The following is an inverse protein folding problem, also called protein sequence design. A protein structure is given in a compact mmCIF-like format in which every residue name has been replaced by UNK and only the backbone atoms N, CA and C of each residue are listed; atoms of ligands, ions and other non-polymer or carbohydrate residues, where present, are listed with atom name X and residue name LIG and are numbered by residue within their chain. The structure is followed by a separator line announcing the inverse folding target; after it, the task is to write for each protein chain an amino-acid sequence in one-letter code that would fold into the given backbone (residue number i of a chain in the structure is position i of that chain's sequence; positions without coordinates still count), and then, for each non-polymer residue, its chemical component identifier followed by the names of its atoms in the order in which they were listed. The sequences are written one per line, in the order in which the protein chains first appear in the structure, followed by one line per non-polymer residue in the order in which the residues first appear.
data_IF_456165049785
#
_entry.id   IF_456165049785
#
_cell.length_a   1.000
_cell.length_b   1.000
_cell.length_c   1.000
_cell.angle_alpha   90.00
_cell.angle_beta   90.00
_cell.angle_gamma   90.00
#
_symmetry.space_group_name_H-M   'P 1'
#
loop_
_entity.id
_entity.type
_entity.pdbx_description
1 polymer ?
#
# COMPACT_ATOMS: atom_id res chain seq x y z
N UNK A 1 8.82 -7.62 11.25
CA UNK A 1 9.33 -6.31 11.62
C UNK A 1 10.10 -5.67 10.34
N UNK A 2 9.71 -4.60 10.10
CA UNK A 2 10.08 -3.84 8.68
C UNK A 2 11.78 -3.26 8.90
N UNK A 3 12.85 -3.49 7.64
CA UNK A 3 13.80 -2.71 8.03
C UNK A 3 13.69 -1.31 8.43
N UNK A 4 15.04 -0.86 9.29
CA UNK A 4 15.16 0.12 9.27
C UNK A 4 14.94 1.06 8.29
N UNK A 5 15.29 0.94 7.15
CA UNK A 5 15.63 1.80 5.76
C UNK A 5 14.11 1.94 5.71
N UNK A 6 13.42 1.18 5.39
CA UNK A 6 12.02 0.82 5.04
C UNK A 6 11.40 1.62 6.19
N UNK A 7 11.40 1.60 7.32
CA UNK A 7 10.85 2.57 8.12
C UNK A 7 11.54 3.95 8.79
N UNK A 8 12.46 4.23 7.56
CA UNK A 8 12.97 5.69 7.38
C UNK A 8 12.28 6.56 6.77
N UNK A 9 11.28 6.06 5.74
CA UNK A 9 10.86 6.66 4.76
C UNK A 9 9.68 7.34 4.93
N UNK A 10 9.75 8.92 4.80
CA UNK A 10 8.68 9.82 5.27
C UNK A 10 7.27 8.93 5.09
N UNK A 11 7.13 8.61 3.95
CA UNK A 11 5.68 8.08 3.77
C UNK A 11 5.17 6.83 4.47
N UNK A 12 5.72 5.86 4.95
CA UNK A 12 6.10 5.05 5.90
C UNK A 12 5.52 5.71 7.48
N UNK A 13 6.37 6.39 7.68
CA UNK A 13 6.23 7.27 9.08
C UNK A 13 4.72 7.40 9.37
N UNK A 14 4.24 8.55 7.90
CA UNK A 14 2.91 8.90 7.94
C UNK A 14 1.95 7.64 7.99
N UNK A 15 1.88 6.85 7.48
CA UNK A 15 1.28 5.43 7.55
C UNK A 15 1.61 4.59 8.65
N UNK A 16 2.34 4.72 9.50
CA UNK A 16 2.06 3.89 10.75
C UNK A 16 2.28 4.76 12.07
N UNK A 17 1.68 5.72 11.69
CA UNK A 17 1.64 7.49 12.73
C UNK A 17 -0.42 7.04 12.76
N UNK A 18 -1.12 6.41 11.64
CA UNK A 18 -2.51 6.11 11.12
C UNK A 18 -2.71 4.69 11.85
N UNK A 19 -2.08 4.01 12.38
CA UNK A 19 -2.02 2.50 12.86
C UNK A 19 -2.20 2.13 14.49
N UNK A 20 -2.35 3.76 15.06
CA UNK A 20 -2.39 3.79 16.53
C UNK A 20 -2.71 3.03 17.29
N UNK A 21 -4.06 2.45 16.37
CA UNK A 21 -5.34 1.54 17.15
C UNK A 21 -4.99 0.20 17.29
N UNK A 22 -4.02 -0.29 16.42
CA UNK A 22 -3.28 -1.97 16.05
C UNK A 22 -2.65 -1.89 17.37
N UNK A 23 -2.34 -3.70 17.30
CA UNK A 23 -1.43 -4.05 18.78
C UNK A 23 -0.08 -3.73 17.54
N UNK A 24 1.14 -3.96 18.50
CA UNK A 24 1.97 -4.07 17.99
C UNK A 24 2.52 -5.11 16.46
N UNK A 25 1.81 -6.29 17.08
CA UNK A 25 2.03 -7.55 16.08
C UNK A 25 1.23 -6.85 14.91
N UNK A 26 0.48 -6.79 15.01
CA UNK A 26 -0.61 -6.16 13.48
C UNK A 26 -0.04 -5.36 13.16
N UNK A 27 0.64 -4.16 13.16
CA UNK A 27 1.37 -3.01 13.00
C UNK A 27 2.06 -3.61 12.18
N UNK A 28 3.49 -4.67 13.03
CA UNK A 28 4.19 -5.00 12.36
C UNK A 28 3.91 -5.73 10.94
N UNK A 29 2.60 -6.58 10.96
CA UNK A 29 2.41 -7.82 9.83
C UNK A 29 1.98 -6.72 8.98
N UNK A 30 1.57 -5.14 8.53
CA UNK A 30 1.08 -4.23 7.77
C UNK A 30 2.14 -4.01 7.29
N UNK A 31 3.10 -3.69 7.88
CA UNK A 31 4.30 -2.68 7.54
C UNK A 31 5.00 -3.89 6.96
N UNK A 32 5.50 -5.18 7.28
CA UNK A 32 6.10 -6.15 6.77
C UNK A 32 5.22 -6.46 4.95
N UNK A 33 4.04 -6.58 5.11
CA UNK A 33 3.52 -6.63 4.13
C UNK A 33 3.88 -5.19 2.85
N UNK A 34 3.58 -4.35 3.61
CA UNK A 34 3.98 -3.01 2.95
C UNK A 34 5.63 -2.86 2.35
N UNK A 35 6.92 -3.27 2.57
CA UNK A 35 7.35 -3.66 2.70
C UNK A 35 7.98 -4.88 1.46
N UNK A 36 7.29 -5.95 1.49
CA UNK A 36 7.35 -6.44 0.39
C UNK A 36 6.64 -6.33 -0.67
N UNK A 37 5.52 -5.61 -0.57
CA UNK A 37 4.98 -4.70 -2.20
C UNK A 37 5.93 -3.85 -2.48
N UNK A 38 7.04 -3.32 -1.68
CA UNK A 38 7.97 -2.24 -2.21
C UNK A 38 8.76 -2.59 -2.97
N UNK A 39 9.30 -3.76 -1.87
CA UNK A 39 10.06 -4.55 -3.19
C UNK A 39 9.63 -5.59 -4.36
N UNK A 40 8.39 -5.92 -4.29
CA UNK A 40 8.12 -6.68 -5.42
C UNK A 40 7.21 -5.97 -6.32
N UNK A 41 7.67 -4.38 -6.34
CA UNK A 41 7.44 -3.39 -7.57
C UNK A 41 8.51 -2.52 -7.55
N UNK A 42 9.74 -2.83 -6.97
CA UNK A 42 11.34 -2.13 -7.28
C UNK A 42 11.38 -0.77 -7.00
N UNK A 43 10.44 -0.25 -5.90
CA UNK A 43 10.33 0.87 -5.69
C UNK A 43 10.50 1.28 -4.04
N UNK A 44 11.24 2.44 -3.91
CA UNK A 44 11.23 2.86 -2.16
C UNK A 44 9.68 3.30 -2.24
N UNK A 45 8.88 3.32 -0.92
CA UNK A 45 7.84 4.03 -0.64
C UNK A 45 7.77 5.17 -0.92
N UNK A 46 8.15 6.76 -0.75
CA UNK A 46 8.41 8.12 -1.48
C UNK A 46 7.97 7.90 -2.84
N UNK A 47 9.14 7.58 -3.55
CA UNK A 47 9.27 7.32 -4.73
C UNK A 47 7.59 6.55 -5.55
N UNK A 48 6.77 5.46 -4.49
CA UNK A 48 5.87 4.76 -4.89
C UNK A 48 4.46 6.45 -5.10
N UNK A 49 4.49 7.37 -3.87
CA UNK A 49 3.75 8.07 -3.54
C UNK A 49 3.88 8.79 -4.13
N UNK A 50 4.99 9.53 -4.84
CA UNK A 50 5.33 10.76 -6.23
C UNK A 50 4.69 10.61 -7.58
N UNK A 51 5.16 8.59 -8.04
CA UNK A 51 4.48 8.56 -9.03
C UNK A 51 2.92 8.29 -9.43
N UNK A 52 2.11 8.09 -7.94
CA UNK A 52 0.98 8.93 -8.49
C UNK A 52 0.40 9.52 -9.07
N UNK A 53 1.20 11.17 -8.08
CA UNK A 53 0.59 11.96 -7.89
C UNK A 53 1.61 13.27 -8.54
N UNK A 54 1.67 14.17 -9.89
CA UNK A 54 2.24 15.43 -9.95
C UNK A 54 1.97 16.29 -8.67
N UNK A 55 2.77 16.81 -7.84
CA UNK A 55 2.47 17.87 -7.08
C UNK A 55 2.72 19.02 -7.80
N UNK A 56 3.45 19.40 -9.31
CA UNK A 56 3.50 20.96 -9.81
C UNK A 56 1.97 21.07 -10.21
N UNK A 57 1.62 19.40 -10.80
CA UNK A 57 0.54 20.03 -11.63
C UNK A 57 -0.83 19.83 -10.73
N UNK A 58 -0.66 18.91 -9.75
CA UNK A 58 -1.78 18.95 -8.50
C UNK A 58 -2.40 17.66 -9.29
N UNK A 59 -2.00 16.58 -10.24
CA UNK A 59 -3.21 16.16 -11.20
C UNK A 59 -2.45 14.39 -10.47
N UNK A 60 -3.40 13.23 -10.63
CA UNK A 60 -3.21 11.74 -10.79
C UNK A 60 -2.30 11.66 -12.01
N UNK A 61 -1.49 10.95 -11.87
CA UNK A 61 -0.92 10.35 -13.26
C UNK A 61 -1.29 9.33 -13.91
N UNK A 62 -1.88 8.45 -12.76
CA UNK A 62 -2.63 7.79 -12.84
C UNK A 62 -3.44 7.06 -12.08
N UNK A 63 -4.97 7.02 -12.39
CA UNK A 63 -5.42 6.71 -10.88
C UNK A 63 -5.41 5.06 -10.62
N UNK A 64 -4.75 4.03 -11.78
CA UNK A 64 -4.98 2.88 -11.23
C UNK A 64 -3.06 2.04 -11.50
N UNK A 65 -2.53 2.99 -11.19
CA UNK A 65 -1.16 3.03 -11.25
C UNK A 65 -0.40 1.65 -10.81
N UNK A 66 -0.62 1.30 -9.39
CA UNK A 66 -0.70 0.36 -8.36
C UNK A 66 -1.82 -0.55 -8.16
N UNK A 67 -2.55 0.10 -8.94
CA UNK A 67 -4.07 -0.81 -8.06
C UNK A 67 -3.48 -2.24 -8.58
N UNK A 68 -3.57 -2.58 -10.18
CA UNK A 68 -3.62 -3.93 -10.20
C UNK A 68 -1.90 -4.52 -10.02
N UNK A 69 -0.90 -3.73 -9.59
CA UNK A 69 0.06 -4.42 -8.85
C UNK A 69 -0.45 -4.67 -7.53
N UNK A 70 -0.97 -4.05 -6.94
CA UNK A 70 -1.48 -4.80 -4.94
C UNK A 70 -1.87 -5.64 -5.54
N UNK A 71 -3.32 -5.91 -6.43
CA UNK A 71 -4.13 -6.97 -6.64
C UNK A 71 -3.19 -8.35 -6.66
N UNK A 72 -2.40 -8.27 -7.76
CA UNK A 72 -1.53 -9.27 -8.06
C UNK A 72 -0.59 -10.06 -7.54
N UNK A 73 0.50 -8.68 -6.60
CA UNK A 73 0.68 -9.29 -5.31
C UNK A 73 -0.13 -9.93 -4.44
N UNK A 74 -1.34 -9.18 -4.19
CA UNK A 74 -1.83 -9.71 -2.89
C UNK A 74 -2.43 -11.38 -3.34
N UNK A 75 -2.39 -11.65 -4.33
CA UNK A 75 -3.10 -13.09 -5.23
C UNK A 75 -1.84 -13.87 -5.16
N UNK A 76 -0.28 -13.33 -5.33
CA UNK A 76 0.89 -14.01 -5.43
C UNK A 76 0.93 -14.65 -4.18
N UNK A 77 0.78 -14.33 -3.02
CA UNK A 77 0.55 -14.52 -1.71
C UNK A 77 -0.59 -15.52 -1.26
N UNK A 78 -1.18 -16.29 -1.94
CA UNK A 78 -2.38 -17.16 -1.93
C UNK A 78 -3.16 -16.76 -0.81
N UNK A 79 -4.25 -18.11 -0.37
CA UNK A 79 -5.08 -18.12 0.44
C UNK A 79 -6.82 -17.35 -0.45
N UNK A 80 -7.74 -17.18 0.66
CA UNK A 80 -8.73 -16.81 0.44
C UNK A 80 -8.91 -15.50 -0.39
N UNK A 81 -9.90 -15.23 -1.52
CA UNK A 81 -10.33 -14.17 -1.80
C UNK A 81 -10.42 -12.75 -0.83
N UNK A 82 -11.05 -13.14 0.36
CA UNK A 82 -11.23 -12.37 1.35
C UNK A 82 -9.72 -11.62 1.55
N UNK A 83 -8.71 -13.05 2.10
CA UNK A 83 -7.53 -12.52 2.41
C UNK A 83 -6.63 -11.81 1.37
N UNK A 84 -6.93 -12.02 0.21
CA UNK A 84 -6.33 -11.09 -1.36
C UNK A 84 -6.65 -9.63 -1.05
N UNK A 85 -8.17 -9.47 -0.67
CA UNK A 85 -8.83 -8.37 -0.82
C UNK A 85 -8.07 -7.55 0.16
N UNK A 86 -8.31 -8.33 1.38
CA UNK A 86 -7.77 -7.33 3.00
C UNK A 86 -5.60 -7.05 2.42
N UNK A 87 -5.13 -7.93 1.74
CA UNK A 87 -3.99 -7.45 1.41
C UNK A 87 -3.99 -5.99 0.99
N UNK A 88 -4.50 -6.25 -0.18
CA UNK A 88 -4.59 -5.08 -1.28
C UNK A 88 -5.64 -3.83 -0.16
N UNK A 89 -6.01 -3.92 0.13
CA UNK A 89 -6.97 -2.89 1.06
C UNK A 89 -5.67 -2.37 2.32
N UNK A 90 -4.53 -3.21 2.76
CA UNK A 90 -3.62 -2.55 3.44
C UNK A 90 -2.67 -2.43 2.39
N UNK A 91 -2.12 -2.53 1.51
CA UNK A 91 -1.79 -1.50 0.54
C UNK A 91 -1.80 -0.14 0.23
N UNK A 92 -3.55 0.00 -0.20
CA UNK A 92 -4.14 0.96 -0.56
C UNK A 92 -3.97 2.33 0.76
N UNK A 93 -4.13 1.72 1.93
CA UNK A 93 -4.42 2.34 3.21
C UNK A 93 -3.14 3.02 3.28
N UNK A 94 -2.02 2.67 2.90
CA UNK A 94 -0.45 3.36 2.83
C UNK A 94 -0.63 4.67 1.72
N UNK A 95 -1.27 4.61 0.58
CA UNK A 95 -1.72 5.86 0.07
C UNK A 95 -2.55 6.76 0.28
N UNK A 96 -3.54 5.90 1.09
CA UNK A 96 -4.54 7.22 1.25
C UNK A 96 -3.89 7.63 3.13
N UNK A 97 -3.05 7.25 3.44
CA UNK A 97 -2.56 8.04 4.75
C UNK A 97 -1.54 8.94 4.09
N UNK A 98 -0.85 8.99 2.84
CA UNK A 98 -0.04 9.73 1.86
C UNK A 98 -1.30 10.88 1.24
N UNK A 99 -2.52 10.81 1.46
CA UNK A 99 -2.89 11.71 0.74
C UNK A 99 -3.51 11.78 -0.73
N UNK A 100 -3.16 10.53 -0.63
CA UNK A 100 -3.16 9.81 -2.19
C UNK A 100 -4.08 8.28 -2.44
N UNK A 101 -5.49 8.61 -3.66
CA UNK A 101 -6.18 7.53 -3.52
C UNK A 101 -5.65 6.55 -4.87
N UNK A 102 -5.57 5.37 -4.78
CA UNK A 102 -5.90 4.21 -5.38
C UNK A 102 -7.27 4.16 -5.76
N UNK A 103 -7.95 3.16 -6.84
CA UNK A 103 -9.32 2.98 -7.41
C UNK A 103 -9.82 1.89 -6.52
N UNK A 104 -11.33 2.33 -6.04
CA UNK A 104 -11.53 1.16 -5.15
C UNK A 104 -11.47 -0.02 -5.58
N UNK A 105 -11.54 -1.48 -5.25
CA UNK A 105 -11.40 -2.77 -5.84
C UNK A 105 -12.48 -3.49 -5.27
N UNK A 106 -13.86 -3.85 -6.09
CA UNK A 106 -14.99 -4.19 -5.96
C UNK A 106 -14.50 -6.02 -5.57
N UNK A 107 -14.90 -6.74 -5.07
CA UNK A 107 -15.37 -8.45 -4.82
C UNK A 107 -15.32 -8.54 -6.32
N UNK A 108 -14.53 -9.49 -6.78
CA UNK A 108 -15.10 -9.81 -8.30
C UNK A 108 -16.63 -10.74 -8.23
N UNK A 109 -17.48 -10.68 -7.38
CA UNK A 109 -18.86 -11.10 -7.03
C UNK A 109 -19.65 -10.51 -7.22
N UNK A 110 -19.22 -8.72 -7.22
CA UNK A 110 -19.84 -7.31 -6.81
C UNK A 110 -20.19 -6.72 -8.02
N UNK A 111 -18.76 -6.75 -9.33
CA UNK A 111 -18.70 -6.70 -10.61
C UNK A 111 -19.65 -7.01 -11.99
#
# INVERSE_FOLDING_TARGET
MPSPDFAAHRSVQRYAATLTDLTLGERGERLDLLESFAVYVERDPDTMVEEIFDEATRKYRKRGFYTNAAKAFAASLGGSPNAQLHRSNVIRAFFIANGRRLLTEQPAWMS
#
